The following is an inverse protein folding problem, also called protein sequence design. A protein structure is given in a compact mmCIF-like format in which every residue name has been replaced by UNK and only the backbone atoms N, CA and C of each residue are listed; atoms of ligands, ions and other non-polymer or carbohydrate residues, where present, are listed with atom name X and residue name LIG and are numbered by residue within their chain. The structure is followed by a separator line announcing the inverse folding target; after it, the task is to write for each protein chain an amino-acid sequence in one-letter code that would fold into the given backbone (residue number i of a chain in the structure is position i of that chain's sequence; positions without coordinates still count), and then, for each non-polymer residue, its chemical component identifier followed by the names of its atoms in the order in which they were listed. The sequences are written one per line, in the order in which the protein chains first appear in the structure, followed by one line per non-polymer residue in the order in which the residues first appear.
data_IF_059722449253
#
_entry.id   IF_059722449253
#
_cell.length_a   1.000
_cell.length_b   1.000
_cell.length_c   1.000
_cell.angle_alpha   90.00
_cell.angle_beta   90.00
_cell.angle_gamma   90.00
#
_symmetry.space_group_name_H-M   'P 1'
#
loop_
_entity.id
_entity.type
_entity.pdbx_description
1 polymer ?
#
# COMPACT_ATOMS: atom_id res chain seq x y z
N UNK A 1 -13.28 16.76 -19.52
CA UNK A 1 -12.50 15.73 -19.26
C UNK A 1 -13.12 13.96 -19.96
N UNK A 2 -14.40 14.22 -19.49
CA UNK A 2 -15.44 12.76 -19.68
C UNK A 2 -14.81 12.78 -21.33
N UNK A 3 -15.27 13.41 -22.23
CA UNK A 3 -15.57 13.49 -23.58
C UNK A 3 -14.24 12.75 -24.34
N UNK A 4 -13.21 13.16 -23.30
CA UNK A 4 -11.60 12.75 -23.64
C UNK A 4 -11.31 11.08 -23.71
N UNK A 5 -11.69 11.06 -22.34
CA UNK A 5 -11.79 9.94 -21.50
C UNK A 5 -12.66 9.24 -20.39
N UNK A 6 -13.84 9.17 -21.07
CA UNK A 6 -15.56 8.73 -20.89
C UNK A 6 -14.98 7.89 -19.03
N UNK A 7 -13.58 7.09 -19.33
CA UNK A 7 -13.27 5.90 -18.16
C UNK A 7 -13.04 6.28 -17.01
N UNK A 8 -12.62 7.63 -17.06
CA UNK A 8 -11.92 8.40 -16.09
C UNK A 8 -12.78 8.49 -14.83
N UNK A 9 -12.22 7.73 -14.06
CA UNK A 9 -12.47 7.30 -12.58
C UNK A 9 -13.41 8.56 -11.87
N UNK A 10 -12.47 9.19 -11.38
CA UNK A 10 -12.67 10.52 -10.89
C UNK A 10 -13.51 11.61 -11.24
N UNK A 11 -12.95 11.64 -12.59
CA UNK A 11 -14.47 12.66 -13.60
C UNK A 11 -15.63 12.15 -13.38
N UNK A 12 -15.72 10.53 -13.68
CA UNK A 12 -16.88 9.91 -13.03
C UNK A 12 -17.91 10.76 -11.39
N UNK A 13 -16.96 10.13 -10.69
CA UNK A 13 -17.29 10.29 -9.37
C UNK A 13 -17.88 12.22 -9.19
N UNK A 14 -17.14 13.09 -9.80
CA UNK A 14 -17.43 14.19 -9.35
C UNK A 14 -18.52 14.67 -10.47
N UNK A 15 -18.69 14.52 -11.50
CA UNK A 15 -20.17 14.15 -12.49
C UNK A 15 -21.29 13.70 -11.62
N UNK A 16 -20.85 12.66 -11.05
CA UNK A 16 -22.36 11.79 -10.50
C UNK A 16 -22.45 12.14 -9.53
N UNK A 17 -21.73 13.33 -8.79
CA UNK A 17 -22.07 13.76 -7.65
C UNK A 17 -22.87 14.83 -7.95
N UNK A 18 -22.49 15.69 -9.25
CA UNK A 18 -23.07 16.98 -9.38
C UNK A 18 -24.55 16.98 -9.79
N UNK A 19 -24.47 15.80 -10.62
CA UNK A 19 -26.24 15.46 -11.23
C UNK A 19 -27.03 14.98 -10.26
N UNK A 20 -26.57 13.91 -8.63
CA UNK A 20 -27.31 13.72 -7.60
C UNK A 20 -27.70 14.65 -6.93
N UNK A 21 -27.05 16.04 -7.04
CA UNK A 21 -27.07 17.27 -6.09
C UNK A 21 -28.18 17.78 -7.34
N UNK A 22 -28.36 17.61 -8.41
CA UNK A 22 -29.74 18.32 -8.84
C UNK A 22 -30.69 16.88 -9.11
N UNK A 23 -30.99 16.15 -8.58
CA UNK A 23 -31.79 14.98 -8.97
C UNK A 23 -31.84 14.21 -9.79
N UNK A 24 -31.13 14.58 -10.45
CA UNK A 24 -30.47 13.52 -12.17
C UNK A 24 -30.15 12.22 -11.83
N UNK A 25 -31.02 11.23 -12.27
CA UNK A 25 -30.80 9.76 -12.09
C UNK A 25 -29.38 9.55 -13.01
N UNK A 26 -29.18 10.19 -13.76
CA UNK A 26 -28.06 9.46 -14.78
C UNK A 26 -26.30 9.94 -13.33
N UNK A 27 -26.96 10.33 -12.68
CA UNK A 27 -25.69 10.71 -11.33
C UNK A 27 -25.46 8.96 -11.14
N UNK A 28 -26.33 7.99 -10.49
CA UNK A 28 -26.00 6.88 -10.46
C UNK A 28 -25.49 5.89 -10.88
N UNK A 29 -25.32 6.37 -13.22
CA UNK A 29 -24.53 5.25 -13.62
C UNK A 29 -22.91 5.74 -13.75
N UNK A 30 -22.86 7.21 -13.16
CA UNK A 30 -22.03 7.25 -13.66
C UNK A 30 -20.81 7.34 -12.09
N UNK A 31 -21.64 6.80 -11.23
CA UNK A 31 -20.78 6.82 -9.54
C UNK A 31 -20.55 4.89 -10.06
N UNK A 32 -21.42 4.06 -10.44
CA UNK A 32 -21.51 3.40 -10.66
C UNK A 32 -20.09 2.56 -11.49
N UNK A 33 -19.88 3.88 -12.73
CA UNK A 33 -18.41 3.40 -13.87
C UNK A 33 -17.59 4.25 -12.97
N UNK A 34 -17.66 5.09 -11.72
CA UNK A 34 -16.42 5.23 -11.02
C UNK A 34 -15.72 4.14 -10.55
N UNK A 35 -16.75 3.46 -9.49
CA UNK A 35 -16.50 2.30 -8.66
C UNK A 35 -16.27 1.10 -9.72
N UNK A 36 -16.28 0.91 -11.08
CA UNK A 36 -15.58 -0.23 -11.74
C UNK A 36 -14.73 0.32 -12.29
N UNK A 37 -13.85 1.61 -12.40
CA UNK A 37 -13.08 1.90 -13.08
C UNK A 37 -11.89 2.13 -11.81
N UNK A 38 -12.09 2.46 -11.03
CA UNK A 38 -11.17 2.44 -9.94
C UNK A 38 -12.00 2.55 -8.42
N UNK A 39 -11.50 1.55 -7.82
CA UNK A 39 -12.26 0.32 -6.71
C UNK A 39 -11.63 1.42 -5.54
N UNK A 40 -10.50 2.60 -5.50
CA UNK A 40 -10.19 3.13 -4.34
C UNK A 40 -12.00 4.10 -4.59
N UNK A 41 -12.37 4.50 -5.39
CA UNK A 41 -13.41 5.38 -5.34
C UNK A 41 -14.95 4.54 -4.59
N UNK A 42 -14.79 3.52 -4.39
CA UNK A 42 -16.12 2.93 -3.94
C UNK A 42 -16.39 3.58 -3.00
N UNK A 43 -15.85 3.79 -1.99
CA UNK A 43 -16.25 4.37 -0.20
C UNK A 43 -17.43 5.65 -0.44
N UNK A 44 -16.40 6.57 -1.56
CA UNK A 44 -16.60 8.03 -1.63
C UNK A 44 -18.20 7.58 -2.52
N UNK A 45 -18.26 6.62 -3.74
CA UNK A 45 -19.14 7.03 -4.49
C UNK A 45 -20.56 6.11 -3.83
N UNK A 46 -20.66 5.25 -2.59
CA UNK A 46 -21.20 4.59 -2.10
C UNK A 46 -22.13 5.81 -1.05
N UNK A 47 -21.01 6.22 -0.13
CA UNK A 47 -21.81 7.52 0.43
C UNK A 47 -22.50 8.36 -0.24
N UNK A 48 -22.21 8.80 -1.49
CA UNK A 48 -22.96 9.27 -2.06
C UNK A 48 -24.42 8.85 -2.56
N UNK A 49 -24.38 7.71 -3.16
CA UNK A 49 -25.31 6.45 -3.36
C UNK A 49 -26.75 6.79 -2.12
N UNK A 50 -26.41 6.66 -1.43
CA UNK A 50 -26.72 6.47 0.20
C UNK A 50 -27.52 7.44 0.86
N UNK A 51 -26.98 8.56 0.61
CA UNK A 51 -27.15 10.15 0.47
C UNK A 51 -28.27 10.08 -0.76
N UNK A 52 -28.12 9.92 -1.52
CA UNK A 52 -28.99 9.86 -2.63
C UNK A 52 -30.51 9.26 -2.66
N UNK A 53 -30.24 8.24 -2.34
CA UNK A 53 -31.36 7.26 -2.11
C UNK A 53 -32.45 7.29 -0.82
N UNK A 54 -31.41 8.22 0.53
CA UNK A 54 -32.39 7.99 1.34
C UNK A 54 -33.16 9.72 1.09
N UNK A 55 -32.58 10.47 0.69
CA UNK A 55 -33.59 11.55 0.08
C UNK A 55 -34.61 11.81 -0.99
N UNK A 56 -34.69 9.95 -1.51
CA UNK A 56 -35.32 10.21 -2.65
C UNK A 56 -36.55 9.01 -1.94
N UNK A 57 -36.12 8.47 -1.05
CA UNK A 57 -37.15 7.79 -0.19
C UNK A 57 -36.91 6.07 -0.81
N UNK A 58 -35.63 5.80 -1.56
CA UNK A 58 -35.52 4.66 -2.65
C UNK A 58 -34.57 3.48 -1.30
N UNK A 59 -35.48 3.04 -0.34
CA UNK A 59 -34.73 2.05 0.94
C UNK A 59 -34.26 1.26 0.67
N UNK A 60 -34.47 0.16 -0.59
CA UNK A 60 -34.06 -1.19 -0.62
C UNK A 60 -32.57 -0.82 -1.28
N UNK A 61 -32.30 0.13 -2.15
CA UNK A 61 -31.02 0.94 -3.38
C UNK A 61 -30.54 1.15 -1.68
N UNK A 62 -30.71 2.56 -0.61
CA UNK A 62 -30.19 2.73 -0.01
C UNK A 62 -29.15 1.61 0.97
N UNK A 63 -30.06 0.67 1.18
CA UNK A 63 -29.28 -0.48 2.09
C UNK A 63 -28.35 -1.36 0.95
N UNK A 64 -28.44 -1.64 0.11
CA UNK A 64 -27.73 -2.17 -1.32
C UNK A 64 -26.72 -1.65 -1.38
N UNK A 65 -26.57 0.07 -0.82
CA UNK A 65 -25.29 0.65 -1.55
C UNK A 65 -24.53 0.59 0.34
N UNK A 66 -25.43 0.84 1.75
CA UNK A 66 -24.84 0.46 2.88
C UNK A 66 -23.91 -0.95 2.95
N UNK A 67 -24.67 -1.94 2.47
CA UNK A 67 -23.75 -3.04 2.39
C UNK A 67 -22.69 -3.40 1.64
N UNK A 68 -22.46 -2.84 0.17
CA UNK A 68 -21.44 -2.42 -0.45
C UNK A 68 -20.17 -1.58 0.09
N UNK A 69 -20.57 -0.48 0.85
CA UNK A 69 -20.08 0.55 1.88
C UNK A 69 -19.48 -0.22 2.95
N UNK A 70 -19.97 -1.46 3.50
CA UNK A 70 -19.78 -2.30 4.83
C UNK A 70 -18.69 -3.06 4.38
N UNK A 71 -19.08 -3.87 3.57
CA UNK A 71 -18.15 -5.38 2.49
C UNK A 71 -17.00 -4.29 2.01
N UNK A 72 -17.14 -3.15 1.37
CA UNK A 72 -15.47 -2.30 1.00
C UNK A 72 -14.72 -2.52 2.28
N UNK A 73 -15.57 -1.75 3.40
CA UNK A 73 -14.69 -1.42 4.42
C UNK A 73 -13.89 -2.50 5.21
N UNK A 74 -14.76 -3.58 4.99
CA UNK A 74 -14.34 -4.98 5.62
C UNK A 74 -13.13 -5.52 4.87
N UNK A 75 -13.10 -5.58 3.78
CA UNK A 75 -12.29 -5.50 2.61
C UNK A 75 -10.84 -4.75 2.89
N UNK A 76 -11.10 -3.55 3.42
CA UNK A 76 -9.47 -2.61 3.25
C UNK A 76 -9.24 -3.19 5.08
N UNK A 77 -10.04 -3.32 5.66
CA UNK A 77 -9.13 -3.67 7.13
C UNK A 77 -8.72 -4.96 7.11
N UNK A 78 -9.32 -6.12 6.03
CA UNK A 78 -8.53 -7.50 5.90
C UNK A 78 -7.58 -6.87 4.89
N UNK A 79 -7.22 -6.44 4.13
CA UNK A 79 -5.99 -5.77 3.54
C UNK A 79 -4.98 -5.07 4.50
N UNK A 80 -5.32 -4.62 5.15
CA UNK A 80 -4.50 -3.59 6.07
C UNK A 80 -3.86 -4.93 7.10
N UNK A 81 -4.45 -5.22 7.77
CA UNK A 81 -4.31 -6.71 8.48
C UNK A 81 -3.17 -7.95 8.00
N UNK A 82 -3.48 -8.29 6.38
CA UNK A 82 -2.54 -9.11 5.51
C UNK A 82 -1.22 -8.03 5.94
N UNK A 83 -1.09 -6.43 5.33
CA UNK A 83 0.16 -5.82 5.21
C UNK A 83 0.48 -5.39 6.57
N UNK A 84 0.21 -5.10 7.89
CA UNK A 84 0.81 -5.19 8.88
C UNK A 84 1.43 -6.33 9.62
N UNK A 85 0.81 -7.36 9.15
CA UNK A 85 1.40 -8.44 9.67
C UNK A 85 2.22 -9.53 8.95
N UNK A 86 3.72 -9.36 8.99
CA UNK A 86 4.59 -9.97 7.98
C UNK A 86 5.53 -10.95 8.80
N UNK A 87 5.27 -12.11 8.81
CA UNK A 87 6.17 -13.53 9.11
C UNK A 87 6.80 -13.79 7.53
N UNK A 88 7.84 -14.65 8.62
CA UNK A 88 8.61 -15.99 8.15
C UNK A 88 8.07 -16.37 6.94
N UNK A 89 6.81 -16.92 7.61
CA UNK A 89 5.91 -18.22 6.71
C UNK A 89 4.99 -17.47 5.64
N UNK A 90 5.02 -16.00 4.85
CA UNK A 90 4.39 -15.73 4.20
C UNK A 90 5.21 -15.81 3.00
N UNK A 91 4.31 -16.22 2.03
CA UNK A 91 5.07 -16.03 0.52
C UNK A 91 5.59 -14.99 -0.17
N UNK A 92 6.88 -15.08 -0.60
CA UNK A 92 7.01 -13.81 -1.44
C UNK A 92 7.70 -13.74 -2.77
N UNK A 93 7.37 -13.17 -3.46
CA UNK A 93 7.47 -12.53 -4.81
C UNK A 93 9.04 -11.54 -5.10
N UNK A 94 9.53 -11.33 -6.44
CA UNK A 94 10.04 -10.62 -6.90
C UNK A 94 9.82 -8.93 -6.63
N UNK A 95 10.33 -7.83 -6.19
CA UNK A 95 9.92 -6.68 -6.20
C UNK A 95 9.40 -5.89 -7.32
N UNK A 96 9.51 -5.94 -8.64
CA UNK A 96 9.45 -5.94 -10.05
C UNK A 96 9.46 -3.94 -10.02
N UNK A 97 10.02 -3.80 -9.35
CA UNK A 97 10.82 -1.96 -9.13
C UNK A 97 11.56 -2.24 -10.07
N UNK A 98 11.30 -0.70 -11.13
CA UNK A 98 12.62 -0.59 -12.07
C UNK A 98 13.46 0.07 -11.07
N UNK A 99 14.36 0.54 -11.82
CA UNK A 99 15.74 1.09 -11.40
C UNK A 99 15.88 2.32 -10.93
N UNK A 100 14.82 3.33 -11.76
CA UNK A 100 14.27 4.71 -11.28
C UNK A 100 13.79 4.61 -9.70
N UNK A 101 12.82 3.93 -9.88
CA UNK A 101 12.50 3.87 -8.55
C UNK A 101 13.13 2.61 -6.86
N UNK A 102 14.18 2.27 -7.48
CA UNK A 102 15.24 1.54 -6.37
C UNK A 102 16.21 2.75 -6.03
N UNK A 103 16.84 3.69 -6.86
CA UNK A 103 17.15 4.93 -6.85
C UNK A 103 16.90 5.24 -5.46
N UNK A 104 16.06 6.25 -5.27
CA UNK A 104 16.19 6.96 -3.61
C UNK A 104 16.10 5.90 -2.71
N UNK A 105 15.49 4.48 -3.02
CA UNK A 105 15.62 3.61 -1.35
C UNK A 105 17.67 3.17 -1.76
N UNK A 106 17.80 3.47 -2.52
CA UNK A 106 19.35 3.19 -2.43
C UNK A 106 20.05 4.45 -1.53
N UNK A 107 19.46 5.62 -1.60
CA UNK A 107 20.35 6.96 -1.25
C UNK A 107 20.17 7.09 -0.35
N UNK A 108 18.67 6.82 0.49
CA UNK A 108 18.68 6.65 1.58
C UNK A 108 19.23 5.68 2.63
N UNK A 109 19.42 4.37 2.24
CA UNK A 109 20.02 3.47 2.53
C UNK A 109 22.05 3.75 2.92
N UNK A 110 22.41 4.25 1.41
CA UNK A 110 23.90 4.93 1.89
C UNK A 110 24.21 5.89 2.49
N UNK A 111 22.93 6.78 2.88
CA UNK A 111 23.42 7.66 4.02
C UNK A 111 23.09 7.28 5.41
N UNK A 112 22.90 5.79 5.59
CA UNK A 112 22.97 5.37 7.08
C UNK A 112 24.39 3.97 7.14
N UNK A 113 25.67 4.83 7.25
CA UNK A 113 26.68 4.03 7.72
C UNK A 113 26.81 2.80 8.53
N UNK A 114 25.72 2.54 9.30
CA UNK A 114 25.34 1.10 10.23
C UNK A 114 24.92 0.00 9.02
N UNK A 115 24.17 0.38 7.94
CA UNK A 115 23.75 -0.48 6.76
C UNK A 115 24.45 -0.92 6.21
N UNK A 116 24.66 -2.52 5.87
CA UNK A 116 25.74 -3.25 4.79
C UNK A 116 25.38 -3.81 3.81
N UNK A 117 23.92 -3.95 3.94
CA UNK A 117 23.03 -5.07 2.93
C UNK A 117 21.58 -4.55 3.03
N UNK A 118 20.93 -4.44 2.11
CA UNK A 118 19.31 -4.66 2.25
C UNK A 118 18.63 -5.14 1.06
N UNK A 119 17.65 -6.11 1.40
CA UNK A 119 16.80 -7.36 0.61
C UNK A 119 15.48 -6.54 0.58
N UNK A 120 14.93 -6.47 -1.07
CA UNK A 120 13.31 -6.22 -0.83
C UNK A 120 12.75 -7.64 -1.93
N UNK A 121 11.44 -7.44 -1.01
CA UNK A 121 10.51 -8.31 -1.78
C UNK A 121 9.54 -7.92 -1.86
N UNK A 122 8.59 -8.70 -2.59
CA UNK A 122 7.34 -8.18 -2.48
C UNK A 122 6.64 -9.37 -1.36
N UNK A 123 5.48 -8.88 -0.56
CA UNK A 123 4.93 -10.53 0.06
C UNK A 123 3.77 -10.53 -0.88
N UNK A 124 3.35 -11.57 -1.18
CA UNK A 124 2.29 -12.20 -1.77
C UNK A 124 0.79 -11.89 -1.22
N UNK A 125 -0.12 -10.88 -1.32
CA UNK A 125 -1.00 -10.39 -0.99
C UNK A 125 -2.64 -10.66 -1.45
N UNK A 126 -3.18 -10.89 -0.85
CA UNK A 126 -4.32 -11.72 -1.64
C UNK A 126 -5.54 -10.74 -1.70
N UNK A 127 -5.64 -9.75 -0.60
CA UNK A 127 -6.63 -8.70 -0.62
C UNK A 127 -5.97 -7.53 -1.11
N UNK A 128 -6.28 -7.16 -2.70
CA UNK A 128 -6.43 -5.68 -3.41
C UNK A 128 -4.72 -6.11 -4.03
N UNK A 129 -4.43 -7.36 -4.80
CA UNK A 129 -3.23 -7.49 -5.00
C UNK A 129 -2.50 -6.83 -5.97
N UNK A 130 -3.68 -5.73 -6.60
CA UNK A 130 -2.59 -4.68 -7.55
C UNK A 130 -2.14 -3.36 -6.39
N UNK A 131 -2.37 -3.50 -5.23
CA UNK A 131 -1.59 -2.23 -4.47
C UNK A 131 -0.96 -3.51 -3.66
N UNK A 132 0.96 -3.56 -3.89
CA UNK A 132 1.79 -4.15 -3.45
C UNK A 132 2.04 -3.74 -2.33
N UNK A 133 2.49 -4.58 -1.22
CA UNK A 133 3.28 -4.39 -0.19
C UNK A 133 4.40 -5.38 -0.17
N UNK A 134 5.56 -3.76 -0.38
CA UNK A 134 6.90 -4.78 -0.26
C UNK A 134 7.31 -4.42 0.95
N UNK A 135 8.24 -5.20 1.34
CA UNK A 135 8.91 -5.96 2.37
C UNK A 135 10.53 -5.33 2.26
N UNK A 136 11.32 -4.54 3.18
CA UNK A 136 12.71 -4.14 2.94
C UNK A 136 13.15 -4.78 4.40
N UNK A 137 14.10 -5.70 4.52
CA UNK A 137 15.02 -6.32 4.97
C UNK A 137 16.10 -5.12 5.00
N UNK A 138 16.55 -4.74 5.99
CA UNK A 138 18.34 -4.14 6.50
C UNK A 138 18.97 -4.88 7.34
N UNK A 139 20.47 -5.25 6.81
CA UNK A 139 21.23 -5.53 7.44
C UNK A 139 21.99 -4.82 8.04
N UNK A 140 22.19 -4.37 9.10
CA UNK A 140 23.11 -3.89 9.65
C UNK A 140 24.32 -4.30 10.20
N UNK A 141 25.82 -3.18 10.25
CA UNK A 141 26.75 -3.66 11.04
C UNK A 141 26.69 -3.22 12.37
N UNK A 142 27.27 -3.83 13.41
CA UNK A 142 27.00 -3.87 15.20
C UNK A 142 28.47 -4.09 15.69
N UNK A 143 29.11 -3.32 16.02
CA UNK A 143 30.39 -3.51 17.24
C UNK A 143 29.86 -4.69 18.62
N UNK A 144 30.18 -5.68 18.44
CA UNK A 144 30.02 -6.64 19.34
C UNK A 144 29.15 -6.00 20.79
N UNK A 145 29.89 -4.67 21.58
CA UNK A 145 29.79 -4.38 22.51
C UNK A 145 28.29 -3.42 22.62
N UNK A 146 28.07 -2.80 21.24
CA UNK A 146 26.61 -2.53 21.75
C UNK A 146 25.38 -3.48 21.76
N UNK A 147 24.29 -2.89 22.45
CA UNK A 147 23.51 -3.79 22.71
C UNK A 147 22.38 -3.48 21.44
N UNK A 148 22.04 -4.10 21.11
CA UNK A 148 20.65 -4.38 20.03
C UNK A 148 19.34 -3.29 20.76
N UNK A 149 19.43 -2.38 20.85
CA UNK A 149 18.54 -1.77 21.72
C UNK A 149 17.11 -1.76 20.14
N UNK A 150 16.03 -2.03 20.73
CA UNK A 150 14.72 -1.91 19.74
C UNK A 150 14.58 -0.43 19.45
N UNK A 151 14.91 0.30 20.36
CA UNK A 151 14.63 1.69 19.62
C UNK A 151 15.72 2.08 19.20
N UNK A 152 16.78 1.89 19.31
CA UNK A 152 17.94 2.29 18.16
C UNK A 152 17.36 1.56 16.55
N UNK A 153 17.04 0.31 16.42
CA UNK A 153 16.51 -0.42 15.34
C UNK A 153 15.33 0.86 15.16
N UNK A 154 14.30 1.14 15.82
CA UNK A 154 13.42 1.96 15.01
C UNK A 154 14.11 3.27 14.70
N UNK A 155 14.36 3.90 15.05
CA UNK A 155 15.42 5.46 15.11
C UNK A 155 16.16 5.48 14.02
N UNK A 156 16.70 3.99 13.41
CA UNK A 156 17.48 3.86 12.13
C UNK A 156 16.40 3.49 11.09
N UNK A 157 15.36 2.50 11.17
CA UNK A 157 14.03 2.93 10.07
C UNK A 157 13.47 4.21 10.07
N UNK A 158 13.02 4.97 10.90
CA UNK A 158 12.60 6.30 10.89
C UNK A 158 13.24 7.37 10.15
N UNK A 159 15.02 7.35 10.21
CA UNK A 159 15.53 8.06 9.60
C UNK A 159 16.04 7.10 8.19
N UNK A 160 15.66 6.05 7.59
CA UNK A 160 15.19 5.51 6.33
C UNK A 160 14.31 6.19 5.45
N UNK A 161 13.15 6.32 6.54
CA UNK A 161 12.00 6.53 5.95
C UNK A 161 11.63 7.54 5.80
N UNK A 162 11.78 8.62 6.33
CA UNK A 162 12.08 9.94 6.28
C UNK A 162 12.81 10.57 5.22
N UNK A 163 13.64 9.88 4.67
CA UNK A 163 14.75 9.94 3.33
C UNK A 163 13.91 9.22 1.87
N UNK A 164 12.89 9.01 2.15
CA UNK A 164 12.07 8.24 1.04
C UNK A 164 11.00 8.46 0.70
N UNK A 165 10.82 8.72 -0.44
CA UNK A 165 9.55 8.79 -0.99
C UNK A 165 9.15 7.56 -2.30
N UNK A 166 8.42 6.96 -1.22
CA UNK A 166 7.95 5.68 -1.95
C UNK A 166 6.55 5.73 -2.26
N UNK A 167 6.41 5.59 -3.39
CA UNK A 167 4.87 5.12 -3.99
C UNK A 167 4.64 4.28 -3.46
N UNK A 168 3.61 3.44 -2.68
CA UNK A 168 2.91 2.22 -2.31
C UNK A 168 3.08 1.81 -0.76
N UNK A 169 3.11 0.23 -0.64
CA UNK A 169 3.11 0.42 0.67
C UNK A 169 4.52 -0.44 0.82
N UNK A 170 5.17 0.15 1.71
CA UNK A 170 6.42 -0.52 2.12
C UNK A 170 6.70 -0.38 4.14
N UNK A 171 7.23 -1.44 3.66
CA UNK A 171 7.75 -2.50 5.25
C UNK A 171 9.02 -2.36 5.49
N UNK A 172 9.51 -1.31 6.58
CA UNK A 172 11.20 -1.93 6.59
C UNK A 172 11.00 -1.99 7.97
N UNK A 173 11.71 -3.30 8.17
CA UNK A 173 12.72 -3.63 9.46
C UNK A 173 14.35 -3.96 9.34
N UNK A 174 14.54 -4.15 10.57
CA UNK A 174 16.23 -4.61 10.61
C UNK A 174 16.60 -6.11 10.98
N UNK A 175 17.10 -6.71 10.17
CA UNK A 175 17.25 -8.26 10.53
C UNK A 175 17.90 -8.49 11.17
N UNK A 176 17.91 -8.24 12.37
CA UNK A 176 18.63 -8.50 13.72
C UNK A 176 17.76 -9.95 14.34
N UNK A 177 18.52 -10.13 15.85
CA UNK A 177 18.32 -12.03 15.95
C UNK A 177 16.46 -11.94 16.31
N UNK A 178 15.74 -11.04 15.97
CA UNK A 178 14.08 -11.54 16.42
C UNK A 178 14.01 -11.47 14.97
N UNK A 179 13.98 -11.18 13.88
CA UNK A 179 13.69 -10.53 12.38
C UNK A 179 14.92 -11.74 11.41
N UNK A 180 15.48 -12.01 11.95
CA UNK A 180 16.80 -12.82 11.32
C UNK A 180 15.90 -14.06 10.22
N UNK A 181 15.08 -15.30 10.76
CA UNK A 181 14.44 -15.96 9.77
C UNK A 181 13.54 -15.10 8.61
N UNK A 182 12.59 -13.96 9.01
CA UNK A 182 12.06 -13.08 7.92
C UNK A 182 13.03 -12.70 7.10
N UNK A 183 14.38 -12.20 7.34
CA UNK A 183 15.23 -11.57 6.55
C UNK A 183 15.82 -12.62 5.89
N UNK A 184 16.50 -13.74 6.25
CA UNK A 184 16.55 -15.36 5.52
C UNK A 184 15.36 -15.11 4.41
N UNK A 185 14.20 -14.82 4.98
CA UNK A 185 13.24 -15.63 3.32
C UNK A 185 13.25 -14.73 2.65
N UNK A 186 13.43 -13.37 2.70
CA UNK A 186 13.55 -12.49 1.93
C UNK A 186 14.87 -12.34 1.12
N UNK A 187 16.41 -12.26 1.94
CA UNK A 187 17.58 -12.59 1.10
C UNK A 187 17.17 -13.37 0.21
N UNK A 188 16.61 -14.76 0.24
CA UNK A 188 16.61 -15.85 -0.34
C UNK A 188 15.98 -15.58 -1.63
N UNK A 189 15.40 -14.80 -2.01
CA UNK A 189 14.19 -14.01 -2.90
C UNK A 189 14.72 -13.69 -4.09
N UNK A 190 15.11 -14.40 -5.64
CA UNK A 190 15.61 -14.05 -6.81
C UNK A 190 16.15 -12.20 -6.62
N UNK A 191 16.49 -11.98 -6.99
CA UNK A 191 16.89 -10.41 -7.37
C UNK A 191 16.45 -9.52 -6.10
N UNK A 192 16.61 -10.08 -4.99
CA UNK A 192 15.80 -9.19 -3.76
C UNK A 192 17.12 -8.21 -3.20
N UNK A 193 18.58 -8.22 -3.73
CA UNK A 193 19.58 -7.79 -3.28
C UNK A 193 19.16 -6.21 -3.74
N UNK A 194 19.08 -5.18 -2.97
CA UNK A 194 18.58 -3.87 -3.86
C UNK A 194 19.97 -2.25 -3.63
N UNK A 195 20.67 -2.99 -2.38
CA UNK A 195 21.64 -2.33 -1.36
C UNK A 195 23.21 -3.38 -1.14
N UNK A 196 24.03 -3.12 -1.19
CA UNK A 196 25.35 -3.27 -0.79
C UNK A 196 26.01 -2.25 -0.41
N UNK A 197 26.88 -2.31 0.18
CA UNK A 197 27.90 -1.48 1.03
C UNK A 197 29.19 -2.33 0.47
N UNK A 198 30.19 -1.78 -0.45
CA UNK A 198 31.22 -1.83 -0.94
C UNK A 198 31.87 -2.24 0.35
N UNK A 199 33.22 -3.34 0.76
CA UNK A 199 33.85 -3.54 1.75
C UNK A 199 34.99 -2.62 1.55
N UNK A 200 35.59 -1.57 2.42
CA UNK A 200 36.27 -0.98 2.69
C UNK A 200 37.13 -1.83 3.78
#
# INVERSE_FOLDING_TARGET
LLVLKPDHGLACLVRGRHWLETDDPRGVELLERAMQTDATLTEAACQLLCGHYARTGQRDRQRQAEDRLESFGERQQAAQRERDNVTAADAFLPHVLTEAQLAPLRDALQAEPAVVRAHLARKDVQVFPENPCHVLAVFVHRPFWKPVGQQANQELVDRVLARLSFNGYLLVFIADSNLAALGKRIEGQPGSQVYARAAT
#
